data_IF_202458674042
#
_entry.id   IF_202458674042
#
_cell.length_a   1.000
_cell.length_b   1.000
_cell.length_c   1.000
_cell.angle_alpha   90.00
_cell.angle_beta   90.00
_cell.angle_gamma   90.00
#
_symmetry.space_group_name_H-M   'P 1'
#
loop_
_entity.id
_entity.type
_entity.pdbx_description
1 polymer ?
#
# COMPACT_ATOMS: atom_id res chain seq x y z
N UNK A 1 -27.17 65.41 -75.54
CA UNK A 1 -26.78 64.59 -75.93
C UNK A 1 -26.64 63.70 -74.56
N UNK A 2 -27.42 62.18 -74.68
CA UNK A 2 -27.47 61.49 -73.22
C UNK A 2 -28.81 62.27 -72.44
N UNK A 3 -29.71 61.27 -72.67
CA UNK A 3 -31.18 60.70 -71.67
C UNK A 3 -31.62 59.82 -72.24
N UNK A 4 -31.78 58.12 -71.86
CA UNK A 4 -32.73 57.67 -71.45
C UNK A 4 -32.31 56.36 -71.25
N UNK A 5 -32.65 55.21 -70.34
CA UNK A 5 -33.86 55.05 -69.09
C UNK A 5 -33.46 54.07 -68.35
N UNK A 6 -34.02 53.88 -67.42
CA UNK A 6 -33.94 53.21 -66.35
C UNK A 6 -34.53 51.53 -66.48
N UNK A 7 -34.16 50.87 -65.64
CA UNK A 7 -35.04 49.63 -65.32
C UNK A 7 -34.96 48.90 -64.06
N UNK A 8 -35.40 48.85 -63.17
CA UNK A 8 -35.90 48.14 -62.01
C UNK A 8 -35.49 47.15 -61.79
N UNK A 9 -34.96 46.42 -60.24
CA UNK A 9 -35.07 44.89 -60.32
C UNK A 9 -34.94 45.23 -58.47
N UNK A 10 -36.46 44.48 -57.86
CA UNK A 10 -36.20 44.49 -56.70
C UNK A 10 -35.19 43.15 -56.39
N UNK A 11 -34.94 42.42 -55.20
CA UNK A 11 -34.70 41.52 -54.64
C UNK A 11 -34.79 41.62 -53.36
N UNK A 12 -36.02 40.82 -53.23
CA UNK A 12 -36.26 40.41 -51.58
C UNK A 12 -35.20 39.47 -50.77
N UNK A 13 -34.70 39.90 -49.81
CA UNK A 13 -33.99 38.81 -48.58
C UNK A 13 -33.86 38.04 -47.95
N UNK A 14 -33.40 37.08 -47.46
CA UNK A 14 -33.51 36.20 -46.60
C UNK A 14 -31.60 36.27 -45.44
N UNK A 15 -31.67 36.80 -44.78
CA UNK A 15 -30.55 36.54 -43.60
C UNK A 15 -30.98 35.44 -42.74
N UNK A 16 -29.75 34.35 -42.79
CA UNK A 16 -29.94 33.33 -42.43
C UNK A 16 -28.76 33.41 -41.33
N UNK A 17 -29.64 33.02 -39.49
CA UNK A 17 -29.25 33.43 -38.65
C UNK A 17 -28.85 32.30 -38.33
N UNK A 18 -27.24 31.94 -38.51
CA UNK A 18 -27.18 30.72 -37.72
C UNK A 18 -27.06 30.79 -36.18
N UNK A 19 -27.86 30.44 -35.86
CA UNK A 19 -27.60 29.66 -34.50
C UNK A 19 -26.64 28.57 -33.92
N UNK A 20 -25.65 29.27 -33.60
CA UNK A 20 -24.61 28.30 -32.68
C UNK A 20 -25.11 27.85 -31.45
N UNK A 21 -25.83 26.67 -31.62
CA UNK A 21 -25.57 25.66 -30.28
C UNK A 21 -24.22 25.44 -29.79
N UNK A 22 -23.80 25.88 -29.40
CA UNK A 22 -22.59 25.48 -28.24
C UNK A 22 -23.00 24.41 -27.57
N UNK A 23 -23.02 23.15 -27.47
CA UNK A 23 -23.25 22.01 -27.11
C UNK A 23 -21.81 21.71 -25.75
N UNK A 24 -22.05 21.96 -24.67
CA UNK A 24 -20.91 22.00 -23.38
C UNK A 24 -21.22 21.09 -23.61
N UNK A 25 -20.11 20.07 -23.67
CA UNK A 25 -20.00 18.27 -23.30
C UNK A 25 -19.36 18.83 -22.20
N UNK A 26 -19.88 18.35 -20.97
CA UNK A 26 -19.60 18.22 -19.99
C UNK A 26 -18.26 16.93 -19.88
N UNK A 27 -17.42 17.55 -19.40
CA UNK A 27 -16.31 16.65 -19.00
C UNK A 27 -16.68 15.14 -18.02
N UNK A 28 -16.43 13.90 -18.42
CA UNK A 28 -17.15 12.92 -17.92
C UNK A 28 -16.17 13.24 -16.28
N UNK A 29 -16.77 12.83 -15.49
CA UNK A 29 -16.95 12.99 -14.02
C UNK A 29 -15.84 12.24 -13.47
N UNK A 30 -14.42 12.57 -12.94
CA UNK A 30 -13.53 11.61 -12.38
C UNK A 30 -14.31 10.99 -11.34
N UNK A 31 -13.93 9.33 -12.01
CA UNK A 31 -14.76 8.45 -11.26
C UNK A 31 -13.41 8.58 -9.26
N UNK A 32 -14.39 8.45 -8.18
CA UNK A 32 -14.07 8.61 -6.96
C UNK A 32 -13.19 7.82 -6.64
N UNK A 33 -12.17 7.29 -5.97
CA UNK A 33 -11.06 6.77 -6.35
C UNK A 33 -11.67 5.48 -5.38
N UNK A 34 -11.14 4.59 -5.21
CA UNK A 34 -11.84 3.08 -4.58
C UNK A 34 -11.98 3.54 -3.10
N UNK A 35 -12.27 2.97 -2.08
CA UNK A 35 -11.85 2.66 -0.92
C UNK A 35 -12.12 1.17 -0.25
N UNK A 36 -11.20 1.40 0.40
CA UNK A 36 -11.07 -0.54 0.82
C UNK A 36 -12.06 -0.91 1.68
N UNK A 37 -12.25 -1.93 0.72
CA UNK A 37 -13.38 -2.95 1.47
C UNK A 37 -13.37 -3.65 2.82
N UNK A 38 -12.00 -3.87 2.89
CA UNK A 38 -11.63 -4.94 4.35
C UNK A 38 -10.84 -3.62 5.48
N UNK A 39 -11.33 -3.08 6.27
CA UNK A 39 -11.14 -2.55 7.11
C UNK A 39 -10.14 -2.65 8.51
N UNK A 40 -10.27 -3.80 8.76
CA UNK A 40 -9.77 -4.36 9.90
C UNK A 40 -9.58 -5.88 9.89
N UNK A 41 -8.45 -6.49 9.96
CA UNK A 41 -8.54 -8.08 10.46
C UNK A 41 -9.85 -8.94 11.72
N UNK A 42 -10.18 -9.44 11.26
CA UNK A 42 -11.34 -10.36 12.14
C UNK A 42 -10.84 -10.77 13.46
N UNK A 43 -9.15 -11.06 13.59
CA UNK A 43 -8.39 -11.72 14.49
C UNK A 43 -6.78 -10.41 14.34
N UNK A 44 -6.52 -10.46 15.84
CA UNK A 44 -4.98 -9.67 15.88
C UNK A 44 -4.26 -11.14 15.93
N UNK A 45 -3.28 -10.60 14.69
CA UNK A 45 -2.36 -12.09 14.03
C UNK A 45 -0.94 -12.05 15.11
N UNK A 46 -1.13 -13.26 14.97
CA UNK A 46 0.26 -13.71 16.37
C UNK A 46 1.51 -14.59 15.21
N UNK A 47 1.62 -14.30 14.14
CA UNK A 47 2.27 -14.55 13.18
C UNK A 47 2.07 -13.98 11.77
N UNK A 48 2.58 -13.78 11.43
CA UNK A 48 3.20 -13.35 9.60
C UNK A 48 4.52 -13.48 9.29
N UNK A 49 3.86 -13.81 7.64
CA UNK A 49 5.19 -14.11 6.79
C UNK A 49 5.11 -12.55 5.92
N UNK A 50 6.13 -12.01 5.60
CA UNK A 50 6.43 -10.87 4.50
C UNK A 50 7.48 -11.52 3.08
N UNK A 51 6.24 -11.01 2.18
CA UNK A 51 7.00 -11.69 1.13
C UNK A 51 7.23 -10.61 0.24
N UNK A 52 7.97 -10.47 -0.25
CA UNK A 52 8.77 -8.93 -1.01
C UNK A 52 9.91 -9.13 -1.40
N UNK A 53 10.32 -7.81 -1.10
CA UNK A 53 11.86 -7.53 -1.89
C UNK A 53 12.67 -6.59 -0.79
N UNK A 54 13.50 -5.59 -1.21
CA UNK A 54 14.35 -4.61 -0.50
C UNK A 54 13.96 -3.86 0.27
N UNK A 55 12.30 -3.04 -0.25
CA UNK A 55 11.49 -2.51 0.34
C UNK A 55 11.08 -3.17 1.79
N UNK A 56 11.22 -4.25 2.13
CA UNK A 56 10.78 -5.52 3.16
C UNK A 56 11.93 -5.74 3.93
N UNK A 57 13.65 -5.92 3.83
CA UNK A 57 14.91 -6.73 3.80
C UNK A 57 15.26 -5.19 4.47
N UNK A 58 15.32 -4.01 3.71
CA UNK A 58 16.44 -2.86 4.03
C UNK A 58 15.96 -2.45 5.81
N UNK A 59 16.73 -2.14 5.99
CA UNK A 59 17.34 -1.27 7.60
C UNK A 59 16.87 -2.50 8.47
N UNK A 60 17.05 -3.73 8.66
CA UNK A 60 16.65 -4.55 9.64
C UNK A 60 15.50 -5.66 9.40
N UNK A 61 14.75 -5.42 8.28
CA UNK A 61 13.54 -5.82 8.11
C UNK A 61 12.02 -5.38 9.12
N UNK A 62 11.17 -5.53 8.15
CA UNK A 62 10.30 -4.94 8.33
C UNK A 62 9.07 -5.87 9.38
N UNK A 63 9.53 -6.96 9.68
CA UNK A 63 9.19 -8.08 10.76
C UNK A 63 9.43 -7.42 11.34
N UNK A 64 11.11 -7.44 12.09
CA UNK A 64 11.65 -7.31 13.20
C UNK A 64 11.23 -5.76 13.93
N UNK A 65 11.02 -4.52 12.66
CA UNK A 65 10.39 -3.12 13.45
C UNK A 65 9.06 -3.52 13.90
N UNK A 66 8.19 -4.22 12.94
CA UNK A 66 6.50 -4.50 13.64
C UNK A 66 6.83 -5.42 14.65
N UNK A 67 7.82 -6.46 14.69
CA UNK A 67 8.13 -7.20 16.48
C UNK A 67 7.96 -5.69 17.85
N UNK A 68 9.36 -4.65 17.33
CA UNK A 68 9.57 -3.81 18.36
C UNK A 68 8.52 -2.92 18.76
N UNK A 69 7.55 -2.76 17.53
CA UNK A 69 6.60 -2.18 17.60
C UNK A 69 5.23 -2.36 19.00
N UNK A 70 5.17 -3.63 18.52
CA UNK A 70 4.26 -4.61 19.24
C UNK A 70 5.00 -4.52 20.79
N UNK A 71 5.95 -5.03 20.50
CA UNK A 71 6.62 -4.59 22.41
C UNK A 71 6.79 -3.43 23.26
N UNK A 72 7.05 -2.25 21.78
CA UNK A 72 7.32 -0.92 22.59
C UNK A 72 5.69 -0.50 23.05
N UNK A 73 4.60 -1.09 22.41
CA UNK A 73 3.27 -0.57 22.32
C UNK A 73 2.74 -1.52 24.24
N UNK A 74 3.59 -2.18 24.27
CA UNK A 74 3.09 -3.05 25.84
C UNK A 74 2.61 -4.27 25.45
N UNK A 75 2.42 -4.76 24.47
CA UNK A 75 1.28 -5.81 23.64
C UNK A 75 2.56 -7.19 24.58
N UNK A 76 1.48 -8.22 25.00
CA UNK A 76 1.92 -8.83 26.46
C UNK A 76 1.60 -10.16 24.78
N UNK A 77 0.88 -10.10 24.10
CA UNK A 77 1.03 -11.04 23.02
C UNK A 77 2.23 -11.91 21.98
N UNK A 78 2.59 -12.89 22.50
CA UNK A 78 4.21 -13.07 21.08
C UNK A 78 3.51 -12.87 19.80
N UNK A 79 4.14 -12.01 19.13
CA UNK A 79 4.12 -12.19 17.82
C UNK A 79 5.67 -12.81 17.05
N UNK A 80 5.15 -13.93 15.94
CA UNK A 80 6.23 -14.35 14.97
C UNK A 80 5.97 -13.49 13.65
N UNK A 81 7.13 -12.78 13.44
CA UNK A 81 7.65 -12.88 11.90
C UNK A 81 8.42 -13.56 11.15
N UNK A 82 8.52 -13.63 10.15
CA UNK A 82 9.26 -14.29 8.78
C UNK A 82 9.57 -13.44 7.87
N UNK A 83 10.56 -13.31 7.39
CA UNK A 83 10.76 -12.56 5.92
C UNK A 83 11.02 -13.27 4.87
N UNK A 84 10.67 -13.57 3.50
CA UNK A 84 11.03 -14.10 2.46
C UNK A 84 11.31 -13.23 1.25
N UNK A 85 12.15 -13.12 1.23
CA UNK A 85 12.81 -11.60 0.15
C UNK A 85 13.72 -11.70 -0.85
N UNK A 86 13.18 -11.59 -2.04
CA UNK A 86 14.53 -11.77 -3.04
C UNK A 86 14.68 -10.63 -3.59
N UNK A 87 15.65 -9.80 -3.87
CA UNK A 87 16.17 -8.73 -4.36
C UNK A 87 15.80 -8.02 -5.58
N UNK A 88 14.62 -6.73 -5.58
CA UNK A 88 14.49 -6.40 -6.80
C UNK A 88 12.88 -7.42 -7.32
N UNK A 89 12.36 -7.97 -6.77
CA UNK A 89 11.47 -9.21 -7.28
C UNK A 89 10.52 -8.60 -7.36
N UNK A 90 9.07 -9.30 -8.15
CA UNK A 90 7.93 -8.95 -8.24
C UNK A 90 7.18 -9.99 -7.45
N UNK A 91 5.88 -10.00 -8.11
CA UNK A 91 5.32 -11.19 -7.22
C UNK A 91 5.79 -12.91 -7.56
N UNK A 92 5.26 -12.37 -8.95
CA UNK A 92 5.98 -13.52 -10.20
C UNK A 92 7.17 -14.08 -10.03
N UNK A 93 8.04 -13.62 -9.27
CA UNK A 93 9.27 -14.24 -8.94
C UNK A 93 9.01 -15.27 -7.64
N UNK A 94 7.96 -15.50 -7.00
CA UNK A 94 7.65 -15.80 -5.45
C UNK A 94 6.94 -16.81 -5.87
N UNK A 95 7.58 -18.27 -5.63
CA UNK A 95 6.69 -19.31 -5.43
C UNK A 95 6.24 -19.25 -3.88
N UNK A 96 4.99 -18.66 -3.54
CA UNK A 96 4.16 -18.83 -2.54
C UNK A 96 3.77 -19.78 -2.17
N UNK A 97 3.05 -21.05 -2.65
CA UNK A 97 3.37 -22.01 -2.58
C UNK A 97 3.88 -23.00 -1.65
N UNK A 98 5.53 -23.04 -2.19
CA UNK A 98 6.62 -23.66 -1.60
C UNK A 98 6.52 -23.44 -0.50
N UNK A 99 6.20 -22.05 -0.09
CA UNK A 99 6.64 -21.61 1.55
C UNK A 99 5.70 -21.85 2.60
N UNK A 100 4.47 -22.25 2.36
CA UNK A 100 3.33 -23.22 3.01
C UNK A 100 3.39 -24.48 3.65
N UNK A 101 3.75 -24.95 2.61
CA UNK A 101 4.24 -26.59 2.02
C UNK A 101 4.49 -27.00 3.77
N UNK A 102 4.50 -28.23 4.19
CA UNK A 102 4.72 -29.03 5.64
C UNK A 102 6.02 -28.88 5.51
N UNK A 103 6.22 -28.35 7.28
CA UNK A 103 7.58 -28.37 7.33
C UNK A 103 8.62 -27.17 6.45
N UNK A 104 7.89 -26.42 5.94
CA UNK A 104 8.85 -25.61 4.98
C UNK A 104 9.23 -24.21 6.17
N UNK A 105 8.85 -23.25 5.56
CA UNK A 105 9.18 -22.00 6.17
C UNK A 105 8.62 -21.76 8.12
N UNK A 106 9.80 -21.91 8.97
CA UNK A 106 9.63 -21.73 9.81
C UNK A 106 9.09 -22.75 10.59
N UNK A 107 9.78 -24.17 9.65
CA UNK A 107 9.45 -25.56 10.45
C UNK A 107 10.20 -25.47 12.09
N UNK A 108 10.77 -25.04 12.44
CA UNK A 108 11.78 -25.25 13.65
C UNK A 108 12.54 -23.66 14.05
N UNK A 109 12.10 -23.17 15.61
CA UNK A 109 12.60 -22.46 15.97
C UNK A 109 13.62 -22.30 17.23
N UNK A 110 14.00 -21.30 17.60
CA UNK A 110 15.09 -21.20 18.93
C UNK A 110 14.42 -21.40 20.39
N UNK A 111 14.54 -21.71 21.55
CA UNK A 111 14.16 -21.41 22.46
C UNK A 111 14.73 -20.18 23.50
N UNK A 112 14.47 -20.14 24.60
CA UNK A 112 15.13 -19.53 25.46
C UNK A 112 16.84 -19.90 25.61
N UNK A 113 16.91 -20.81 25.89
CA UNK A 113 18.08 -21.82 25.77
C UNK A 113 18.63 -21.93 24.66
N UNK A 114 18.72 -21.52 23.73
CA UNK A 114 18.86 -21.72 22.10
C UNK A 114 18.37 -22.83 21.83
N UNK A 115 17.73 -23.86 22.29
CA UNK A 115 17.63 -25.22 21.39
C UNK A 115 16.70 -25.05 20.10
N UNK A 116 17.28 -26.28 19.39
CA UNK A 116 16.56 -26.30 17.99
C UNK A 116 14.99 -26.68 18.68
N UNK A 117 14.19 -25.91 18.58
CA UNK A 117 12.43 -26.59 18.85
C UNK A 117 11.54 -26.56 17.40
N UNK A 118 11.38 -28.22 16.69
CA UNK A 118 10.51 -28.30 15.72
C UNK A 118 9.04 -27.79 16.10
N UNK A 119 8.67 -27.38 15.06
CA UNK A 119 7.64 -26.63 15.01
C UNK A 119 6.37 -27.85 14.64
N UNK A 120 5.13 -28.26 14.72
CA UNK A 120 4.06 -28.79 14.00
C UNK A 120 2.73 -27.72 13.96
N UNK A 121 2.86 -27.37 13.45
CA UNK A 121 1.80 -26.33 13.32
C UNK A 121 0.73 -26.33 12.02
N UNK A 122 -0.42 -27.07 12.09
CA UNK A 122 -1.32 -26.96 11.27
C UNK A 122 -1.42 -25.74 10.22
N UNK A 123 -1.61 -24.16 10.63
CA UNK A 123 -1.47 -23.27 10.32
C UNK A 123 0.22 -22.41 10.67
N UNK A 124 0.70 -22.17 9.64
CA UNK A 124 1.94 -21.87 10.41
C UNK A 124 2.01 -20.00 10.00
N UNK A 125 1.44 -19.65 9.10
CA UNK A 125 0.85 -17.87 9.57
C UNK A 125 -0.37 -17.59 10.04
N UNK A 126 -0.76 -16.71 10.15
CA UNK A 126 -2.28 -16.26 10.61
C UNK A 126 -2.63 -15.54 9.62
N UNK A 127 -1.38 -14.64 8.79
CA UNK A 127 -1.31 -13.95 7.71
C UNK A 127 -0.35 -13.72 6.82
N UNK A 128 -0.17 -13.60 5.48
CA UNK A 128 0.97 -12.90 4.80
C UNK A 128 0.73 -11.89 4.44
N UNK A 129 1.51 -11.15 4.35
CA UNK A 129 1.78 -9.97 4.12
C UNK A 129 2.92 -9.70 2.93
N UNK A 130 2.14 -8.87 2.06
CA UNK A 130 2.52 -8.84 0.21
C UNK A 130 2.73 -7.98 -0.22
N UNK A 131 4.11 -7.60 -0.76
CA UNK A 131 4.47 -6.68 -1.58
C UNK A 131 4.92 -6.88 -3.05
N UNK A 132 4.45 -6.18 -4.07
CA UNK A 132 5.30 -6.63 -5.05
C UNK A 132 6.53 -5.68 -5.83
N UNK A 133 6.88 -5.50 -6.84
CA UNK A 133 8.10 -4.68 -7.15
C UNK A 133 7.30 -2.85 -7.47
N UNK A 134 8.57 -2.57 -6.59
CA UNK A 134 7.78 -0.70 -6.29
C UNK A 134 6.91 -0.33 -7.05
N UNK A 135 7.03 -0.49 -8.35
CA UNK A 135 6.54 0.02 -9.56
C UNK A 135 5.43 -0.54 -10.29
N UNK A 136 5.73 -2.19 -10.04
CA UNK A 136 5.05 -2.89 -11.15
C UNK A 136 3.28 -3.02 -11.23
N UNK A 137 2.61 -2.38 -9.85
CA UNK A 137 1.62 -2.22 -10.14
C UNK A 137 0.94 -1.21 -10.89
N UNK A 138 1.45 -0.44 -11.48
CA UNK A 138 1.21 1.22 -12.22
C UNK A 138 2.08 1.08 -13.37
N UNK A 139 2.97 -0.26 -13.79
CA UNK A 139 3.69 -0.24 -15.48
C UNK A 139 2.57 -0.81 -16.44
N UNK A 140 2.47 -0.16 -17.73
CA UNK A 140 2.00 -0.74 -18.44
C UNK A 140 1.46 -1.98 -18.85
N UNK A 141 3.01 -2.33 -18.67
CA UNK A 141 2.82 -4.45 -18.90
C UNK A 141 3.07 -5.36 -17.82
N UNK A 142 3.38 -4.76 -16.67
CA UNK A 142 3.38 -5.63 -15.51
C UNK A 142 2.28 -5.26 -14.37
N UNK A 143 1.44 -4.19 -14.94
CA UNK A 143 -0.03 -4.39 -14.51
C UNK A 143 -0.95 -5.46 -13.89
N UNK A 144 -1.09 -6.00 -14.98
CA UNK A 144 -1.79 -6.75 -15.87
C UNK A 144 -1.19 -8.21 -14.69
N UNK A 145 0.20 -8.39 -14.52
CA UNK A 145 1.07 -9.48 -14.10
C UNK A 145 1.20 -8.83 -12.68
N UNK A 146 0.77 -8.14 -12.01
CA UNK A 146 0.31 -7.93 -10.23
C UNK A 146 -0.84 -8.44 -9.97
N UNK A 147 -1.89 -7.96 -11.17
CA UNK A 147 -3.49 -8.53 -10.78
C UNK A 147 -3.31 -9.67 -10.48
N UNK A 148 -2.65 -10.35 -11.41
CA UNK A 148 -2.69 -11.59 -12.07
C UNK A 148 -2.29 -12.84 -10.83
N UNK A 149 -1.24 -11.89 -9.99
CA UNK A 149 -0.18 -13.20 -9.64
C UNK A 149 -1.36 -12.80 -7.85
N UNK A 150 -1.27 -11.46 -7.87
CA UNK A 150 -2.04 -10.86 -6.40
C UNK A 150 -3.21 -12.34 -5.88
N UNK A 151 -4.16 -12.09 -7.38
CA UNK A 151 -5.40 -12.67 -6.99
C UNK A 151 -4.87 -14.61 -6.72
N UNK A 152 -3.63 -15.00 -7.32
CA UNK A 152 -2.92 -16.74 -7.29
C UNK A 152 -2.41 -16.82 -5.86
N UNK A 153 -1.67 -15.85 -5.53
CA UNK A 153 -0.85 -15.63 -4.04
C UNK A 153 -2.16 -15.53 -3.13
N UNK A 154 -2.73 -14.54 -3.63
CA UNK A 154 -4.14 -14.31 -2.32
C UNK A 154 -5.18 -15.38 -2.13
N UNK A 155 -5.24 -16.87 -3.21
CA UNK A 155 -5.64 -17.85 -3.51
C UNK A 155 -5.40 -19.04 -2.53
N UNK A 156 -3.57 -19.28 -2.57
CA UNK A 156 -2.35 -19.84 -2.24
C UNK A 156 -2.84 -19.15 -0.65
N UNK A 157 -2.14 -18.55 -0.14
CA UNK A 157 -2.67 -18.06 1.23
C UNK A 157 -3.74 -18.61 1.93
N UNK A 158 -4.64 -18.06 1.56
CA UNK A 158 -5.72 -18.89 2.04
C UNK A 158 -5.92 -20.45 1.94
N UNK A 159 -5.97 -21.19 0.54
CA UNK A 159 -6.04 -22.68 0.85
C UNK A 159 -5.02 -22.66 2.22
N UNK A 160 -3.89 -21.85 2.67
CA UNK A 160 -3.15 -22.91 3.87
C UNK A 160 -3.49 -21.67 5.53
N UNK A 161 -4.87 -21.44 4.96
CA UNK A 161 -5.45 -20.88 6.22
C UNK A 161 -5.36 -19.24 6.63
N UNK A 162 -4.17 -18.89 5.99
CA UNK A 162 -3.82 -17.85 6.51
C UNK A 162 -4.68 -16.27 5.89
N UNK A 163 -4.14 -14.90 5.76
CA UNK A 163 -5.09 -14.28 5.41
C UNK A 163 -4.62 -13.64 4.39
N UNK A 164 -4.72 -13.26 3.47
CA UNK A 164 -3.76 -12.39 2.67
C UNK A 164 -3.40 -11.14 2.94
N UNK A 165 -2.67 -10.41 2.81
CA UNK A 165 -2.20 -8.26 3.10
C UNK A 165 -1.64 -7.82 2.23
N UNK A 166 -2.04 -6.96 1.72
CA UNK A 166 -1.36 -6.14 0.77
C UNK A 166 -0.58 -5.32 1.62
N UNK A 167 0.56 -4.31 1.00
CA UNK A 167 1.24 -4.19 1.27
C UNK A 167 1.86 -2.66 0.71
N UNK A 168 0.56 -1.55 0.73
CA UNK A 168 1.02 -0.70 -0.71
C UNK A 168 2.13 0.33 0.05
N UNK A 169 2.87 0.40 -1.32
CA UNK A 169 4.51 0.76 -1.21
C UNK A 169 4.50 2.19 -1.38
N UNK A 170 5.64 3.27 -1.53
CA UNK A 170 5.41 4.34 -1.82
C UNK A 170 5.81 4.72 -2.88
N UNK A 171 5.53 6.17 -3.52
CA UNK A 171 6.43 6.68 -4.91
C UNK A 171 7.32 7.02 -4.69
N UNK A 172 8.85 7.17 -5.85
CA UNK A 172 9.90 7.28 -5.13
C UNK A 172 9.86 9.03 -5.18
N UNK A 173 11.31 9.27 -4.41
CA UNK A 173 11.18 10.84 -3.80
C UNK A 173 10.85 11.78 -5.07
N UNK A 174 10.97 11.41 -6.35
CA UNK A 174 11.24 12.62 -7.62
C UNK A 174 10.28 12.17 -8.33
N UNK A 175 9.45 11.02 -7.93
CA UNK A 175 8.29 11.01 -8.90
C UNK A 175 6.64 10.59 -7.67
N UNK A 176 6.57 11.67 -7.10
CA UNK A 176 5.24 11.77 -6.33
C UNK A 176 4.11 11.23 -7.06
N UNK A 177 3.79 11.47 -8.40
CA UNK A 177 2.90 11.10 -9.08
C UNK A 177 2.64 9.64 -8.87
N UNK A 178 3.27 8.39 -8.56
CA UNK A 178 3.19 7.55 -8.64
C UNK A 178 1.92 7.09 -6.94
N UNK A 179 1.68 8.17 -6.08
CA UNK A 179 1.18 7.76 -4.87
C UNK A 179 -0.18 7.64 -5.01
N UNK A 180 -0.77 8.25 -6.16
CA UNK A 180 -2.36 7.93 -6.39
C UNK A 180 -2.13 6.69 -6.99
N UNK A 181 -1.51 6.35 -8.14
CA UNK A 181 -1.38 5.20 -9.25
C UNK A 181 -1.66 3.96 -8.06
N UNK A 182 -0.45 3.87 -7.27
CA UNK A 182 -0.17 2.71 -6.51
C UNK A 182 -1.08 2.71 -5.21
N UNK A 183 -2.05 3.75 -4.94
CA UNK A 183 -2.91 3.82 -3.80
C UNK A 183 -4.24 3.06 -4.42
N UNK A 184 -4.23 3.67 -5.64
CA UNK A 184 -5.68 3.22 -6.44
C UNK A 184 -5.25 1.83 -6.64
N UNK A 185 -4.18 1.06 -7.40
CA UNK A 185 -4.01 -0.34 -7.99
C UNK A 185 -3.77 -1.24 -6.74
N UNK A 186 -3.44 -0.71 -5.78
CA UNK A 186 -3.07 -1.51 -4.30
C UNK A 186 -4.44 -1.58 -3.55
N UNK A 187 -5.43 -1.14 -3.96
CA UNK A 187 -6.81 -0.68 -3.25
C UNK A 187 -7.82 -2.04 -3.96
N UNK A 188 -7.64 -1.34 -5.14
CA UNK A 188 -8.34 -1.97 -6.17
C UNK A 188 -8.20 -3.91 -6.06
N UNK A 189 -6.74 -4.16 -6.29
CA UNK A 189 -6.06 -5.73 -5.93
C UNK A 189 -7.08 -5.83 -4.31
N UNK A 190 -6.71 -5.17 -3.21
CA UNK A 190 -7.26 -5.43 -2.00
C UNK A 190 -8.72 -5.60 -2.06
N UNK A 191 -9.53 -5.15 -2.52
CA UNK A 191 -10.62 -5.36 -2.82
C UNK A 191 -11.29 -6.49 -3.33
N UNK A 192 -10.28 -6.73 -4.80
CA UNK A 192 -11.04 -7.92 -5.48
C UNK A 192 -10.41 -9.31 -5.02
N UNK A 193 -9.41 -9.25 -3.74
CA UNK A 193 -8.88 -10.32 -3.22
C UNK A 193 -9.86 -10.51 -1.74
N UNK A 194 -10.71 -9.44 -1.02
CA UNK A 194 -10.56 -9.18 -0.08
C UNK A 194 -9.55 -9.38 1.31
N UNK A 195 -8.63 -8.53 1.08
CA UNK A 195 -7.35 -8.31 1.17
C UNK A 195 -7.50 -7.41 2.21
N UNK A 196 -6.75 -6.90 3.35
CA UNK A 196 -6.52 -5.85 4.13
C UNK A 196 -5.34 -5.28 3.16
N UNK A 197 -5.45 -3.63 3.21
CA UNK A 197 -4.11 -3.07 2.09
C UNK A 197 -3.47 -2.13 3.65
N UNK A 198 -2.37 -2.34 3.79
CA UNK A 198 -1.66 -1.46 4.78
C UNK A 198 -1.21 -0.16 3.71
N UNK A 199 -1.40 1.40 4.50
CA UNK A 199 -1.40 2.47 3.05
C UNK A 199 0.07 2.89 3.60
N UNK A 200 1.23 2.13 3.31
CA UNK A 200 2.92 2.61 3.48
C UNK A 200 2.84 4.08 2.93
N UNK A 201 2.52 3.68 1.24
CA UNK A 201 2.54 4.86 0.51
C UNK A 201 2.20 6.31 0.66
N UNK A 202 0.78 5.97 1.00
CA UNK A 202 0.11 7.24 1.55
C UNK A 202 0.33 7.79 2.68
N UNK A 203 1.19 6.79 3.61
CA UNK A 203 1.89 7.60 4.87
C UNK A 203 3.21 8.34 4.31
N UNK A 204 3.99 7.79 3.53
CA UNK A 204 5.11 8.66 2.96
C UNK A 204 5.15 9.69 2.58
N UNK A 205 3.33 9.70 1.31
CA UNK A 205 3.34 10.96 0.74
C UNK A 205 3.06 12.35 2.07
N UNK A 206 2.13 11.83 3.24
CA UNK A 206 1.60 12.65 4.56
C UNK A 206 2.90 13.05 4.79
N UNK A 207 3.83 12.30 5.43
CA UNK A 207 5.00 12.87 5.87
C UNK A 207 5.87 13.86 5.09
N UNK A 208 5.70 13.44 3.88
CA UNK A 208 6.64 14.35 2.62
C UNK A 208 6.31 15.92 2.53
N UNK A 209 4.58 15.44 2.20
CA UNK A 209 3.61 16.90 2.58
C UNK A 209 4.29 17.96 4.01
N UNK A 210 4.32 17.27 4.90
CA UNK A 210 3.56 17.97 6.51
C UNK A 210 5.13 18.28 6.99
N UNK A 211 6.34 17.36 6.73
CA UNK A 211 7.59 17.62 7.23
C UNK A 211 8.35 17.28 5.86
N UNK A 212 8.63 18.16 4.95
CA UNK A 212 9.48 18.08 3.50
C UNK A 212 11.06 17.87 3.85
N UNK A 213 11.31 18.30 5.09
CA UNK A 213 13.00 18.39 5.31
C UNK A 213 13.50 16.79 5.92
N UNK A 214 12.32 16.10 6.26
CA UNK A 214 12.67 14.92 7.03
C UNK A 214 12.82 13.62 5.85
N UNK A 215 14.05 13.60 5.48
CA UNK A 215 14.18 12.30 4.40
C UNK A 215 13.64 10.90 4.89
N UNK A 216 12.89 10.42 4.50
CA UNK A 216 12.56 9.37 4.23
C UNK A 216 13.28 7.81 3.22
N UNK A 217 14.00 8.29 2.51
CA UNK A 217 14.61 7.52 1.04
C UNK A 217 16.34 7.80 1.41
N UNK A 218 16.79 6.60 1.07
CA UNK A 218 18.43 6.61 0.44
C UNK A 218 18.82 7.38 -0.52
N UNK A 219 19.91 7.18 -0.87
CA UNK A 219 20.34 8.46 -2.34
C UNK A 219 20.06 8.00 -3.23
N UNK A 220 19.30 6.58 -3.65
CA UNK A 220 18.75 6.42 -4.71
C UNK A 220 17.17 6.69 -4.93
N UNK A 221 16.74 7.62 -4.04
CA UNK A 221 15.71 8.33 -3.78
C UNK A 221 14.32 6.90 -4.32
N UNK A 222 14.41 5.79 -3.09
CA UNK A 222 13.85 4.90 -3.86
C UNK A 222 13.56 3.87 -2.33
N UNK A 223 14.64 3.19 -2.15
CA UNK A 223 14.94 2.52 -0.82
C UNK A 223 15.00 3.03 0.29
N UNK A 224 14.07 2.85 1.58
CA UNK A 224 13.42 3.55 2.88
C UNK A 224 14.97 4.11 3.00
N UNK A 225 15.07 5.27 4.03
CA UNK A 225 15.63 5.58 5.05
C UNK A 225 15.42 4.67 6.50
N UNK A 226 16.82 4.94 7.85
CA UNK A 226 15.81 4.25 8.34
C UNK A 226 14.43 5.14 8.85
N UNK A 227 14.24 6.05 8.94
CA UNK A 227 12.97 6.79 9.24
C UNK A 227 11.86 6.56 8.27
N UNK A 228 12.34 6.61 7.22
CA UNK A 228 11.17 5.90 6.32
C UNK A 228 10.94 4.27 6.61
N UNK A 229 11.41 3.84 7.01
CA UNK A 229 11.03 2.25 7.04
C UNK A 229 10.42 2.31 8.59
N UNK A 230 10.56 3.07 9.68
CA UNK A 230 10.34 3.22 11.15
C UNK A 230 8.77 3.41 10.53
N UNK A 231 8.39 4.38 9.84
CA UNK A 231 6.87 4.92 9.29
C UNK A 231 5.92 3.97 8.47
N UNK A 232 7.11 3.44 7.21
CA UNK A 232 6.11 2.04 7.24
C UNK A 232 5.60 0.46 8.23
N UNK A 233 6.87 1.08 9.24
CA UNK A 233 6.40 -0.30 10.22
C UNK A 233 5.28 0.09 11.20
N UNK A 234 5.08 2.04 11.61
CA UNK A 234 4.41 2.32 12.58
C UNK A 234 3.06 2.22 11.86
N UNK A 235 2.90 2.56 10.12
CA UNK A 235 1.59 2.37 9.51
C UNK A 235 1.35 0.88 9.27
N UNK A 236 2.36 -0.14 9.26
CA UNK A 236 1.96 -1.64 9.43
C UNK A 236 1.41 -2.26 10.31
N UNK A 237 1.64 -1.84 11.74
CA UNK A 237 1.39 -2.06 13.16
C UNK A 237 0.28 -1.55 13.33
N UNK A 238 -0.21 -0.45 13.03
CA UNK A 238 -1.43 0.80 13.24
C UNK A 238 -2.53 -0.23 12.12
N UNK A 239 -2.41 -0.30 11.01
CA UNK A 239 -3.18 -1.48 9.95
C UNK A 239 -3.63 -2.72 10.75
N UNK A 240 -2.61 -3.52 10.99
CA UNK A 240 -2.59 -4.84 11.30
C UNK A 240 -3.50 -5.05 12.54
N UNK A 241 -3.10 -3.85 13.71
CA UNK A 241 -3.83 -3.95 15.10
C UNK A 241 -4.88 -3.00 15.76
N UNK A 242 -5.08 -2.27 14.39
CA UNK A 242 -6.31 -1.08 14.86
C UNK A 242 -5.89 -0.38 15.89
N UNK A 243 -4.72 -0.39 16.56
CA UNK A 243 -4.24 0.60 17.72
C UNK A 243 -3.24 1.91 17.32
N UNK A 244 -3.19 2.94 17.59
CA UNK A 244 -2.50 4.13 17.46
C UNK A 244 -0.77 3.39 17.86
N UNK A 245 -0.10 3.55 17.21
CA UNK A 245 1.49 4.22 17.32
C UNK A 245 1.93 5.28 18.36
N UNK A 246 1.22 5.90 18.32
CA UNK A 246 1.29 7.34 19.11
C UNK A 246 2.36 7.25 20.59
N UNK A 247 3.16 7.73 20.99
CA UNK A 247 3.55 7.38 22.44
C UNK A 247 4.25 5.83 22.54
N UNK A 248 4.16 4.93 21.16
CA UNK A 248 5.37 3.88 21.39
C UNK A 248 6.92 3.87 21.91
N UNK A 249 7.20 3.10 22.80
CA UNK A 249 8.52 3.09 23.17
C UNK A 249 9.95 2.49 22.10
N UNK A 250 9.37 2.30 21.20
CA UNK A 250 10.74 1.78 20.56
C UNK A 250 10.11 3.01 18.83
N UNK A 251 11.57 3.44 18.87
CA UNK A 251 11.70 4.68 18.35
C UNK A 251 12.79 4.13 16.68
N UNK A 252 13.26 2.96 16.68
CA UNK A 252 14.48 2.41 16.05
C UNK A 252 15.76 3.63 16.06
N UNK A 253 15.59 3.41 16.99
CA UNK A 253 17.36 4.84 17.48
C UNK A 253 16.59 6.25 17.02
N UNK A 254 15.79 6.94 15.84
CA UNK A 254 15.54 7.42 15.91
C UNK A 254 15.16 8.89 17.22
N UNK A 255 15.61 9.93 17.02
CA UNK A 255 15.43 11.06 17.89
C UNK A 255 13.67 11.22 18.31
N UNK A 256 12.85 11.91 19.58
CA UNK A 256 11.66 11.58 19.90
C UNK A 256 11.06 12.24 19.28
N UNK A 257 11.24 13.51 18.92
CA UNK A 257 10.75 14.29 18.18
C UNK A 257 9.91 13.60 16.54
N UNK A 258 11.30 13.05 15.88
CA UNK A 258 10.61 12.68 14.75
C UNK A 258 9.99 11.23 14.81
N UNK A 259 10.19 10.11 15.96
CA UNK A 259 9.07 9.27 15.95
C UNK A 259 8.18 9.49 16.37
N UNK A 260 8.04 10.91 17.47
CA UNK A 260 6.80 11.05 17.47
C UNK A 260 5.64 11.67 16.50
N UNK A 261 6.47 12.25 15.33
CA UNK A 261 5.86 13.03 14.30
C UNK A 261 5.17 11.80 13.22
N UNK A 262 6.80 10.71 13.42
CA UNK A 262 5.97 9.94 12.32
C UNK A 262 5.04 8.49 12.60
N UNK A 263 4.84 8.40 14.08
CA UNK A 263 3.97 7.98 14.89
C UNK A 263 2.67 8.17 14.25
N UNK A 264 2.20 9.66 14.78
CA UNK A 264 1.06 10.33 14.40
C UNK A 264 0.69 10.48 12.66
N UNK A 265 1.49 10.62 11.76
CA UNK A 265 1.64 10.43 10.39
C UNK A 265 1.02 8.97 10.25
N UNK A 266 1.54 8.19 10.75
CA UNK A 266 1.08 6.43 10.58
C UNK A 266 -0.24 6.89 11.42
N UNK A 267 -0.67 6.88 12.17
CA UNK A 267 -2.32 6.44 12.62
C UNK A 267 -2.99 7.51 12.24
N UNK A 268 -2.45 8.62 11.57
CA UNK A 268 -4.02 9.67 10.69
C UNK A 268 -4.03 8.46 9.14
N UNK A 269 -3.13 8.08 8.68
CA UNK A 269 -3.07 7.73 7.71
C UNK A 269 -4.15 6.07 7.67
N UNK A 270 -3.75 5.98 8.76
CA UNK A 270 -4.73 4.65 8.58
C UNK A 270 -5.55 4.81 8.80
N UNK A 271 -6.50 5.54 10.03
CA UNK A 271 -7.79 5.98 10.28
C UNK A 271 -8.42 6.78 8.95
N UNK A 272 -7.60 7.46 8.16
CA UNK A 272 -8.18 7.77 6.66
C UNK A 272 -8.66 7.20 5.79
N UNK A 273 -7.81 6.33 5.70
CA UNK A 273 -7.64 4.84 4.74
C UNK A 273 -8.54 3.71 4.97
N UNK A 274 -8.47 3.19 6.00
CA UNK A 274 -9.48 2.05 6.63
C UNK A 274 -10.22 2.47 7.39
N UNK A 275 -10.35 4.09 7.82
CA UNK A 275 -11.54 4.12 8.91
C UNK A 275 -11.43 3.76 10.55
N UNK A 276 -12.39 4.33 10.83
CA UNK A 276 -11.86 4.13 12.66
C UNK A 276 -12.71 3.03 13.58
N UNK A 277 -12.37 1.58 12.63
CA UNK A 277 -12.97 0.66 13.25
C UNK A 277 -11.60 -0.03 13.68
N UNK A 278 -12.02 -1.35 14.76
CA UNK A 278 -10.61 -1.72 15.53
C UNK A 278 -10.85 -2.91 15.13
N UNK A 279 -9.44 -3.89 15.11
CA UNK A 279 -9.60 -5.47 15.07
C UNK A 279 -10.53 -5.89 16.09
N UNK A 280 -10.91 -7.08 16.31
CA UNK A 280 -11.32 -8.09 16.76
C UNK A 280 -10.35 -8.15 18.19
N UNK A 281 -10.97 -8.08 19.04
CA UNK A 281 -10.35 -8.82 19.98
C UNK A 281 -10.34 -9.94 20.54
#
# INVERSE_FOLDING_TARGET
MSLTHAARGLALGAALLFGATAAHAQAPAQAQPPRPAVQALDERPASAIFIGNSFFYYNNSMHGHLRSLITGAGEQRPFSGVSVTISGSGFEWHDVESYFRPNAVGSYTFDVDNNIVFNNRARLFDIAVMMDCSQCPIHPRLGPVFTDFAKRHSETVRRHGAKPVFFMSWAYADKPEMTEQLAEAYTRAGNENNALVIPAGLAFARSVRDRPNLNLYVADKRHPSLAGTYLAAATTYAALFGNSPEGNRYTAGLDAETAAFLQTVAWQTVRDYLGTRRAGN
#
